data_IF_924854039250
#
_entry.id   IF_924854039250
#
_cell.length_a   1.000
_cell.length_b   1.000
_cell.length_c   1.000
_cell.angle_alpha   90.00
_cell.angle_beta   90.00
_cell.angle_gamma   90.00
#
_symmetry.space_group_name_H-M   'P 1'
#
loop_
_entity.id
_entity.type
_entity.pdbx_description
1 polymer ?
#
# COMPACT_ATOMS: atom_id res chain seq x y z
N UNK A 1 25.17 46.73 64.59
CA UNK A 1 23.79 46.19 64.53
C UNK A 1 23.31 44.69 63.78
N UNK A 2 22.72 44.70 64.70
CA UNK A 2 21.78 42.74 63.22
C UNK A 2 20.55 42.98 64.91
N UNK A 3 19.81 42.22 63.60
CA UNK A 3 18.58 42.17 63.99
C UNK A 3 17.92 41.07 63.63
N UNK A 4 17.73 40.41 64.86
CA UNK A 4 17.20 38.67 65.08
C UNK A 4 15.63 38.55 64.41
N UNK A 5 14.91 37.83 64.20
CA UNK A 5 13.79 37.00 64.45
C UNK A 5 13.34 35.93 63.45
N UNK A 6 13.48 34.47 64.09
CA UNK A 6 12.54 33.79 64.90
C UNK A 6 11.33 33.49 64.75
N UNK A 7 11.31 32.01 64.30
CA UNK A 7 9.85 31.39 64.53
C UNK A 7 10.16 29.82 64.51
N UNK A 8 10.04 28.79 65.40
CA UNK A 8 10.32 27.35 65.13
C UNK A 8 9.30 27.16 66.06
N UNK A 9 8.32 26.13 65.65
CA UNK A 9 7.32 24.88 66.18
C UNK A 9 6.82 24.65 67.81
N UNK A 10 5.46 24.65 67.43
CA UNK A 10 4.42 23.68 68.46
C UNK A 10 3.81 22.79 67.78
N UNK A 11 3.85 21.71 68.75
CA UNK A 11 2.55 20.61 68.30
C UNK A 11 1.83 20.25 69.24
N UNK A 12 0.03 20.00 68.81
CA UNK A 12 -0.01 18.97 69.77
C UNK A 12 -1.44 18.17 69.44
N UNK A 13 -2.03 17.51 68.80
CA UNK A 13 -2.80 16.26 68.95
C UNK A 13 -4.26 16.29 69.65
N UNK A 14 -5.11 16.43 68.61
CA UNK A 14 -5.74 14.75 69.37
C UNK A 14 -7.39 13.78 68.51
N UNK A 15 -7.01 12.17 68.29
CA UNK A 15 -7.89 11.49 67.77
C UNK A 15 -9.40 11.46 67.54
N UNK A 16 -9.96 10.69 66.96
CA UNK A 16 -9.78 9.54 67.03
C UNK A 16 -11.30 8.81 65.30
N UNK A 17 -10.73 7.44 65.26
CA UNK A 17 -11.40 6.79 64.76
C UNK A 17 -13.43 7.68 64.01
N UNK A 18 -13.78 7.10 62.97
CA UNK A 18 -14.08 6.03 62.33
C UNK A 18 -14.73 6.23 60.84
N UNK A 19 -15.27 5.75 59.94
CA UNK A 19 -14.59 4.25 59.20
C UNK A 19 -15.48 3.77 57.97
N UNK A 20 -14.89 3.00 57.31
CA UNK A 20 -15.54 1.52 56.30
C UNK A 20 -15.98 2.36 55.00
N UNK A 21 -15.97 1.48 54.00
CA UNK A 21 -16.25 0.85 52.62
C UNK A 21 -15.94 2.09 51.70
N UNK A 22 -15.66 2.04 50.48
CA UNK A 22 -15.23 0.89 49.32
C UNK A 22 -16.30 0.92 48.62
N UNK A 23 -15.96 0.08 46.93
CA UNK A 23 -16.71 0.18 45.99
C UNK A 23 -17.06 1.27 45.01
N UNK A 24 -16.69 1.98 43.69
CA UNK A 24 -17.00 1.20 42.26
C UNK A 24 -18.19 1.27 41.81
N UNK A 25 -18.01 0.69 40.45
CA UNK A 25 -19.13 0.44 39.53
C UNK A 25 -19.83 1.84 39.21
N UNK A 26 -20.72 2.26 37.91
CA UNK A 26 -20.19 1.76 36.77
C UNK A 26 -20.83 2.62 35.47
N UNK A 27 -21.01 1.82 34.74
CA UNK A 27 -21.33 2.80 33.12
C UNK A 27 -22.68 3.06 32.82
N UNK A 28 -23.32 4.08 32.82
CA UNK A 28 -24.85 4.14 32.56
C UNK A 28 -25.54 4.81 30.98
N UNK A 29 -25.60 4.13 29.90
CA UNK A 29 -26.11 4.65 28.89
C UNK A 29 -27.35 5.08 29.25
N UNK A 30 -28.35 6.14 27.97
CA UNK A 30 -29.22 6.35 27.84
C UNK A 30 -29.74 7.44 26.91
N UNK A 31 -29.88 7.08 25.52
CA UNK A 31 -30.81 8.14 24.85
C UNK A 31 -32.13 7.35 23.94
N UNK A 32 -32.43 7.88 23.09
CA UNK A 32 -32.61 9.35 22.42
C UNK A 32 -34.10 9.94 22.57
N UNK A 33 -33.87 10.97 22.03
CA UNK A 33 -34.92 11.24 21.56
C UNK A 33 -34.92 11.98 20.20
N UNK A 34 -35.56 12.32 19.11
CA UNK A 34 -35.78 12.76 17.64
C UNK A 34 -36.94 13.85 17.67
N UNK A 35 -36.81 15.03 16.69
CA UNK A 35 -37.45 15.77 16.25
C UNK A 35 -37.31 16.13 14.70
N UNK A 36 -37.97 16.11 14.24
CA UNK A 36 -37.44 16.52 12.14
C UNK A 36 -37.88 18.16 12.37
N UNK A 37 -37.29 18.76 11.40
CA UNK A 37 -37.35 20.08 10.87
C UNK A 37 -36.55 20.57 9.92
N UNK A 38 -36.57 20.54 8.53
CA UNK A 38 -35.63 21.02 7.40
C UNK A 38 -35.99 22.26 7.75
N UNK A 39 -35.14 23.40 7.59
CA UNK A 39 -35.43 24.73 6.79
C UNK A 39 -33.71 24.97 5.74
N UNK A 40 -33.88 25.99 5.26
CA UNK A 40 -32.97 25.66 3.83
C UNK A 40 -32.15 27.08 3.98
N UNK A 41 -31.16 27.75 3.51
CA UNK A 41 -30.54 29.04 3.24
C UNK A 41 -29.81 29.55 4.60
N UNK A 42 -28.68 29.92 5.04
CA UNK A 42 -27.56 30.73 3.89
C UNK A 42 -26.34 31.34 4.60
N UNK A 43 -25.12 31.21 3.96
CA UNK A 43 -23.56 31.56 4.52
C UNK A 43 -23.45 31.25 5.50
N UNK A 44 -22.42 30.13 5.43
CA UNK A 44 -21.07 29.92 6.20
C UNK A 44 -19.90 29.62 5.37
N UNK A 45 -19.49 30.48 4.33
CA UNK A 45 -18.14 30.16 3.72
C UNK A 45 -17.18 30.00 4.64
N UNK A 46 -17.12 29.27 5.56
CA UNK A 46 -15.56 28.98 5.91
C UNK A 46 -14.76 28.35 4.96
N UNK A 47 -13.82 28.99 4.95
CA UNK A 47 -12.51 28.45 4.61
C UNK A 47 -11.84 26.98 5.98
N UNK A 48 -12.47 25.83 5.39
CA UNK A 48 -11.68 24.92 5.24
C UNK A 48 -10.72 24.62 4.65
N UNK A 49 -9.82 25.32 5.01
CA UNK A 49 -8.05 25.57 4.72
C UNK A 49 -8.06 23.98 4.56
N UNK A 50 -7.03 23.49 3.86
CA UNK A 50 -6.89 21.88 3.16
C UNK A 50 -5.36 22.17 3.99
N UNK A 51 -5.71 21.13 5.34
CA UNK A 51 -4.78 20.80 6.02
C UNK A 51 -4.67 19.66 5.59
N UNK A 52 -3.41 19.73 4.77
CA UNK A 52 -2.78 18.75 4.04
C UNK A 52 -2.09 17.87 5.34
N UNK A 53 -3.18 16.77 5.30
CA UNK A 53 -2.68 15.55 5.94
C UNK A 53 -1.16 15.40 5.36
N UNK A 54 -0.39 15.37 5.71
CA UNK A 54 1.08 14.75 4.72
C UNK A 54 0.89 13.05 4.18
N UNK A 55 1.22 12.83 2.73
CA UNK A 55 0.13 11.94 2.18
C UNK A 55 1.32 10.63 2.68
N UNK A 56 0.37 10.22 2.85
CA UNK A 56 1.00 8.62 4.14
C UNK A 56 2.25 8.09 3.63
N UNK A 57 2.27 7.99 2.38
CA UNK A 57 3.57 7.46 1.48
C UNK A 57 4.27 9.03 0.88
N UNK A 58 4.77 10.22 1.12
CA UNK A 58 5.32 10.93 0.55
C UNK A 58 4.30 11.54 -0.69
N UNK A 59 4.35 12.73 -1.23
CA UNK A 59 4.62 13.40 -2.26
C UNK A 59 4.70 12.58 -3.49
N UNK A 60 3.52 12.94 -4.39
CA UNK A 60 3.95 11.96 -5.88
C UNK A 60 4.89 11.94 -6.48
N UNK A 61 5.73 13.16 -6.65
CA UNK A 61 6.91 13.34 -7.26
C UNK A 61 8.45 13.22 -6.56
N UNK A 62 8.08 12.48 -5.16
CA UNK A 62 9.12 12.01 -4.30
C UNK A 62 8.33 10.83 -3.29
N UNK A 63 8.27 9.37 -3.74
CA UNK A 63 7.14 8.22 -3.25
C UNK A 63 8.27 8.14 -1.76
N UNK A 64 7.51 7.69 -0.82
CA UNK A 64 8.30 6.77 -0.07
C UNK A 64 8.66 5.61 -0.40
N UNK A 65 9.86 4.98 -0.14
CA UNK A 65 10.48 3.33 -0.45
C UNK A 65 10.16 2.40 0.93
N UNK A 66 9.54 0.81 0.94
CA UNK A 66 9.86 0.40 1.78
C UNK A 66 8.30 -0.46 1.94
N UNK A 67 8.54 -1.43 2.35
CA UNK A 67 7.21 -2.11 2.87
C UNK A 67 6.59 -1.41 4.25
N UNK A 68 5.41 -1.10 4.21
CA UNK A 68 4.56 -0.72 5.49
C UNK A 68 3.85 -2.42 6.20
N UNK A 69 3.29 -2.03 7.27
CA UNK A 69 2.84 -3.18 8.31
C UNK A 69 3.30 -4.60 7.55
N UNK A 70 4.72 -4.59 7.95
CA UNK A 70 5.79 -5.74 8.31
C UNK A 70 5.53 -6.23 9.45
N UNK A 71 5.96 -7.00 10.41
CA UNK A 71 6.36 -7.42 11.31
C UNK A 71 7.93 -7.93 11.55
N UNK A 72 8.41 -7.70 12.44
CA UNK A 72 9.80 -7.37 12.70
C UNK A 72 10.72 -6.57 13.52
N UNK A 73 11.86 -6.69 13.66
CA UNK A 73 12.60 -5.25 14.15
C UNK A 73 14.07 -5.24 12.64
N UNK A 74 14.00 -4.03 12.67
CA UNK A 74 15.67 -3.45 11.99
C UNK A 74 16.39 -2.45 12.65
N UNK A 75 17.54 -2.80 12.47
CA UNK A 75 18.53 -2.51 13.35
C UNK A 75 19.28 -1.38 12.24
N UNK A 76 19.56 -0.15 13.04
CA UNK A 76 20.49 0.55 12.80
C UNK A 76 22.37 0.12 12.78
N UNK A 77 22.98 0.30 12.15
CA UNK A 77 24.68 0.27 12.44
C UNK A 77 24.76 1.31 12.16
N UNK A 78 25.09 2.14 12.88
CA UNK A 78 26.09 3.45 13.25
C UNK A 78 27.59 3.51 14.02
N UNK A 79 27.99 4.60 13.37
CA UNK A 79 29.49 4.24 13.78
C UNK A 79 29.84 4.56 15.36
N UNK A 80 28.64 4.90 16.31
CA UNK A 80 28.54 4.88 17.77
C UNK A 80 28.25 3.37 18.08
N UNK A 81 28.28 2.58 19.17
CA UNK A 81 28.43 1.40 19.48
C UNK A 81 26.81 1.54 20.17
N UNK A 82 25.48 2.30 20.32
CA UNK A 82 24.76 2.19 20.78
C UNK A 82 23.51 1.67 19.14
N UNK A 83 23.18 0.49 18.77
CA UNK A 83 22.26 0.32 17.78
C UNK A 83 20.96 0.62 18.27
N UNK A 84 20.49 1.39 17.45
CA UNK A 84 18.73 1.38 17.67
C UNK A 84 17.74 0.74 17.08
N UNK A 85 17.19 0.00 17.85
CA UNK A 85 16.27 -0.66 17.29
C UNK A 85 15.11 -0.32 16.78
N UNK A 86 14.35 -0.36 15.44
CA UNK A 86 13.34 0.52 14.82
C UNK A 86 12.59 -1.07 14.16
N UNK A 87 11.02 -0.48 14.29
CA UNK A 87 10.36 -1.80 13.58
C UNK A 87 10.83 -2.02 11.99
N UNK A 88 10.21 -2.85 11.93
CA UNK A 88 10.89 -3.46 10.33
C UNK A 88 10.28 -2.38 9.30
N UNK A 89 9.05 -1.93 9.41
CA UNK A 89 8.51 -0.96 8.24
C UNK A 89 9.32 0.32 8.43
N UNK A 90 10.32 1.06 9.43
CA UNK A 90 10.61 1.99 9.38
C UNK A 90 11.15 2.64 8.28
N UNK A 91 10.78 4.02 7.74
CA UNK A 91 10.62 4.50 6.97
C UNK A 91 10.19 4.33 5.74
N UNK A 92 9.35 3.67 5.67
CA UNK A 92 8.43 3.04 4.84
C UNK A 92 7.10 3.94 3.99
N UNK A 93 7.00 4.32 5.44
CA UNK A 93 6.00 5.83 4.87
C UNK A 93 6.07 6.83 5.90
N UNK A 94 5.53 7.65 6.03
CA UNK A 94 5.75 8.96 6.39
C UNK A 94 5.37 9.13 8.19
N UNK A 95 6.49 8.89 8.89
CA UNK A 95 5.58 8.92 10.37
C UNK A 95 7.19 9.46 11.24
N UNK A 96 6.81 9.58 12.61
CA UNK A 96 7.72 10.10 13.38
C UNK A 96 8.58 8.92 13.97
N UNK A 97 9.55 8.60 13.41
CA UNK A 97 9.81 7.25 13.69
C UNK A 97 11.26 7.38 14.73
N UNK A 98 11.71 8.43 15.32
CA UNK A 98 12.45 8.65 16.50
C UNK A 98 11.79 9.70 17.33
N UNK A 99 10.83 9.37 17.65
CA UNK A 99 10.02 10.00 18.58
C UNK A 99 10.37 9.91 20.24
N UNK A 100 11.05 8.78 20.38
CA UNK A 100 11.73 8.34 21.47
C UNK A 100 13.58 8.82 21.91
N UNK A 101 13.71 9.96 20.58
CA UNK A 101 15.15 9.91 20.53
C UNK A 101 15.15 11.87 20.93
N UNK A 102 14.04 12.89 20.57
CA UNK A 102 14.51 13.85 20.73
C UNK A 102 14.61 14.62 21.91
N UNK A 103 15.38 14.18 22.93
CA UNK A 103 15.26 14.14 24.25
C UNK A 103 15.61 16.32 24.44
N UNK A 104 15.29 16.52 25.64
CA UNK A 104 16.09 17.59 26.17
C UNK A 104 17.07 18.09 26.34
N UNK A 105 18.17 18.18 25.30
CA UNK A 105 19.00 19.15 25.78
C UNK A 105 19.89 18.59 23.79
N UNK A 106 19.68 19.50 23.19
CA UNK A 106 20.88 18.97 22.04
C UNK A 106 20.85 17.99 21.15
N UNK A 107 20.08 17.71 20.35
CA UNK A 107 19.47 16.76 19.16
C UNK A 107 20.44 17.78 18.23
N UNK A 108 21.41 17.67 17.73
CA UNK A 108 22.16 17.54 16.13
C UNK A 108 21.40 17.14 15.17
N UNK A 109 20.35 15.82 15.76
CA UNK A 109 19.52 15.30 14.78
C UNK A 109 18.68 16.08 13.58
N UNK A 110 18.96 16.06 12.22
CA UNK A 110 17.91 17.34 11.39
C UNK A 110 16.78 16.73 11.42
N UNK A 111 16.41 15.45 12.25
CA UNK A 111 14.39 14.80 11.99
C UNK A 111 13.93 15.59 13.36
N UNK A 112 14.70 16.31 14.50
CA UNK A 112 14.17 16.83 15.43
C UNK A 112 13.99 18.19 15.44
N UNK A 113 12.45 18.62 15.10
CA UNK A 113 12.47 19.72 14.95
C UNK A 113 11.72 20.64 16.81
N UNK A 114 12.69 21.63 17.27
CA UNK A 114 12.27 21.97 18.46
C UNK A 114 11.71 20.99 19.41
N UNK A 115 12.56 19.90 19.56
CA UNK A 115 11.81 18.83 20.60
C UNK A 115 11.00 18.03 20.12
N UNK A 116 10.54 18.11 19.26
CA UNK A 116 9.11 17.22 18.36
C UNK A 116 9.85 16.47 17.15
N UNK A 117 9.38 14.97 17.55
CA UNK A 117 9.99 14.16 16.14
C UNK A 117 9.29 15.25 14.61
N UNK A 118 9.71 14.88 13.78
CA UNK A 118 9.41 15.22 12.68
C UNK A 118 9.02 13.73 11.95
N UNK A 119 8.08 14.07 10.88
CA UNK A 119 7.94 13.04 10.07
C UNK A 119 8.53 12.31 8.95
N UNK A 120 9.15 11.62 8.91
CA UNK A 120 10.01 11.00 7.43
C UNK A 120 10.23 10.37 7.12
N UNK A 121 10.34 9.82 5.32
CA UNK A 121 10.48 8.41 5.34
C UNK A 121 11.50 8.33 4.09
N UNK A 122 12.07 7.00 3.87
CA UNK A 122 13.12 6.92 2.40
C UNK A 122 12.73 6.98 1.79
N UNK A 123 13.88 7.60 0.92
CA UNK A 123 13.32 7.93 -0.48
C UNK A 123 14.49 7.89 -1.51
N UNK A 124 14.50 7.22 -2.45
CA UNK A 124 15.20 7.37 -3.81
C UNK A 124 15.67 8.56 -4.08
N UNK A 125 16.75 9.03 -3.98
CA UNK A 125 17.58 10.32 -4.81
C UNK A 125 17.64 10.75 -6.09
N UNK A 126 17.48 9.52 -6.81
CA UNK A 126 17.36 9.57 -8.08
C UNK A 126 16.26 9.66 -9.08
N UNK A 127 14.82 9.41 -8.11
CA UNK A 127 13.38 9.95 -8.65
C UNK A 127 12.55 10.65 -7.78
N UNK A 128 13.51 11.07 -6.47
CA UNK A 128 12.49 12.03 -5.62
C UNK A 128 13.25 13.01 -6.21
N UNK A 129 12.07 14.22 -6.30
CA UNK A 129 12.09 15.86 -6.73
C UNK A 129 11.24 16.43 -5.88
N UNK A 130 11.83 16.69 -4.69
CA UNK A 130 11.13 17.88 -3.62
C UNK A 130 12.79 18.96 -3.30
N UNK A 131 12.26 20.27 -2.90
CA UNK A 131 12.81 21.45 -2.86
C UNK A 131 13.57 21.65 -1.46
N UNK A 132 14.21 20.48 -1.52
CA UNK A 132 14.59 20.44 0.58
C UNK A 132 15.84 19.44 0.23
N UNK A 133 16.65 19.94 0.95
CA UNK A 133 18.25 18.96 1.54
C UNK A 133 17.45 17.45 2.13
N UNK A 134 18.01 16.66 1.45
CA UNK A 134 17.70 15.05 1.34
C UNK A 134 18.91 14.59 2.54
N UNK A 135 19.25 14.02 3.73
CA UNK A 135 20.25 13.34 4.26
C UNK A 135 20.47 11.70 3.78
N UNK A 136 21.68 11.05 3.20
CA UNK A 136 22.21 10.02 3.10
C UNK A 136 21.45 9.38 4.77
N UNK A 137 20.96 8.06 4.28
CA UNK A 137 20.69 7.45 5.19
C UNK A 137 21.39 6.60 6.22
N UNK A 138 21.22 5.48 6.56
CA UNK A 138 21.98 4.59 7.18
C UNK A 138 23.37 3.95 6.13
N UNK A 139 24.67 3.63 6.69
CA UNK A 139 25.42 3.15 5.68
C UNK A 139 24.97 2.12 4.74
N UNK A 140 25.43 1.58 3.72
CA UNK A 140 25.16 0.52 3.22
C UNK A 140 23.85 0.33 2.71
N UNK A 141 22.89 0.77 3.18
CA UNK A 141 21.61 0.84 2.87
C UNK A 141 21.24 1.39 1.34
N UNK A 142 20.75 0.33 0.40
CA UNK A 142 20.27 0.51 -1.13
C UNK A 142 18.94 0.08 -1.90
N UNK A 143 18.42 1.16 -2.44
CA UNK A 143 17.30 0.84 -3.25
C UNK A 143 17.26 1.01 -4.29
N UNK A 144 17.05 -0.26 -5.69
CA UNK A 144 17.48 0.01 -6.85
C UNK A 144 19.00 0.03 -7.11
N UNK A 145 20.18 -0.57 -6.63
CA UNK A 145 21.34 -0.33 -6.31
C UNK A 145 22.25 1.24 -5.97
N UNK A 146 21.17 2.17 -5.40
CA UNK A 146 21.63 3.58 -5.26
C UNK A 146 21.32 3.73 -3.63
N UNK A 147 22.62 4.35 -2.60
CA UNK A 147 21.94 4.68 -1.68
C UNK A 147 20.80 4.76 -1.43
N UNK A 148 20.06 4.67 -0.74
CA UNK A 148 18.44 5.62 0.11
C UNK A 148 18.99 6.84 1.11
N UNK A 149 17.51 7.73 0.97
CA UNK A 149 18.00 9.02 1.73
C UNK A 149 16.89 9.47 2.45
N UNK A 150 16.95 9.50 3.61
CA UNK A 150 15.63 9.93 4.46
C UNK A 150 15.10 11.65 4.34
N UNK A 151 13.91 12.00 4.03
CA UNK A 151 13.35 12.79 3.56
C UNK A 151 12.55 13.50 4.05
N UNK A 152 12.29 14.42 5.28
CA UNK A 152 11.22 15.11 5.79
C UNK A 152 10.10 16.10 5.03
N UNK A 153 10.56 16.28 4.05
CA UNK A 153 10.11 17.45 3.00
C UNK A 153 8.92 16.38 2.05
N UNK A 154 9.11 15.36 1.74
CA UNK A 154 7.81 14.73 1.11
C UNK A 154 7.12 14.21 1.93
N UNK A 155 7.27 14.57 3.37
CA UNK A 155 6.21 14.15 4.58
C UNK A 155 5.61 15.67 5.13
N UNK A 156 5.72 16.34 4.41
CA UNK A 156 5.64 17.90 4.57
C UNK A 156 6.03 18.85 5.22
N UNK A 157 7.62 18.86 5.43
CA UNK A 157 8.31 19.28 6.07
C UNK A 157 9.07 20.48 4.94
N UNK A 158 8.66 21.77 5.53
CA UNK A 158 8.99 23.15 5.29
C UNK A 158 10.50 23.93 5.63
N UNK A 159 11.52 22.50 5.96
CA UNK A 159 12.96 23.30 6.11
C UNK A 159 13.86 23.92 5.06
N UNK A 160 14.55 24.73 5.07
CA UNK A 160 14.53 25.71 4.22
C UNK A 160 15.47 25.98 3.24
N UNK A 161 15.30 26.28 1.99
CA UNK A 161 15.62 25.93 0.48
C UNK A 161 17.23 25.16 0.36
N UNK A 162 17.09 24.16 -0.39
CA UNK A 162 18.39 23.94 -0.88
C UNK A 162 17.80 22.76 -1.92
N UNK A 163 18.32 23.60 -3.39
CA UNK A 163 18.14 22.13 -4.39
C UNK A 163 18.84 21.15 -4.15
N UNK A 164 18.64 19.70 -4.51
CA UNK A 164 18.62 18.77 -4.28
C UNK A 164 20.27 18.30 -5.34
N UNK A 165 21.24 18.67 -5.33
CA UNK A 165 21.94 18.55 -6.03
C UNK A 165 22.07 16.52 -6.72
N UNK A 166 21.65 16.62 -6.83
CA UNK A 166 21.52 15.25 -7.74
C UNK A 166 22.87 14.47 -7.69
N UNK A 167 23.20 13.57 -7.37
CA UNK A 167 24.41 13.15 -6.71
C UNK A 167 24.92 12.17 -7.96
N UNK A 168 26.15 12.58 -8.66
CA UNK A 168 26.76 11.82 -9.86
C UNK A 168 26.62 10.25 -9.73
N UNK A 169 26.48 9.85 -9.04
CA UNK A 169 25.59 8.60 -8.61
C UNK A 169 24.12 8.27 -9.73
N UNK A 170 23.39 9.10 -9.97
CA UNK A 170 22.50 8.87 -10.71
C UNK A 170 22.52 8.49 -12.57
N UNK A 171 23.41 8.46 -12.64
CA UNK A 171 23.95 8.83 -14.41
C UNK A 171 24.55 7.43 -14.86
N UNK A 172 24.78 6.33 -14.07
CA UNK A 172 25.36 5.09 -14.71
C UNK A 172 24.73 4.06 -14.21
N UNK A 173 23.68 3.35 -14.19
CA UNK A 173 23.20 1.90 -13.42
C UNK A 173 23.47 1.12 -14.08
N UNK A 174 25.01 -0.07 -14.39
CA UNK A 174 25.21 -0.42 -15.37
C UNK A 174 25.18 -1.47 -15.08
N UNK A 175 24.89 -2.88 -15.59
CA UNK A 175 24.20 -3.92 -16.26
C UNK A 175 24.16 -5.32 -14.61
N UNK A 176 25.26 -4.92 -14.06
CA UNK A 176 25.40 -5.76 -12.89
C UNK A 176 23.85 -5.15 -12.09
N UNK A 177 23.09 -4.33 -11.98
CA UNK A 177 21.74 -4.06 -11.46
C UNK A 177 20.85 -5.12 -12.06
N UNK A 178 20.81 -5.92 -12.65
CA UNK A 178 19.85 -6.69 -13.68
C UNK A 178 19.64 -8.11 -12.62
N UNK A 179 21.33 -8.27 -12.56
CA UNK A 179 20.85 -9.67 -11.68
C UNK A 179 20.90 -9.86 -10.26
N UNK A 180 20.91 -8.34 -9.71
CA UNK A 180 20.55 -8.26 -8.56
C UNK A 180 19.39 -7.97 -8.08
N UNK A 181 18.68 -6.31 -8.61
CA UNK A 181 17.66 -5.60 -9.04
C UNK A 181 16.45 -5.87 -9.69
N UNK A 182 17.07 -7.48 -10.46
CA UNK A 182 15.85 -7.97 -11.45
C UNK A 182 15.94 -6.83 -12.86
N UNK A 183 15.22 -7.66 -13.69
CA UNK A 183 15.28 -6.82 -14.99
C UNK A 183 14.33 -5.29 -15.05
N UNK A 184 15.07 -4.08 -16.08
CA UNK A 184 14.86 -2.96 -16.04
C UNK A 184 13.42 -2.23 -16.16
N UNK A 185 12.69 -3.58 -16.95
CA UNK A 185 10.79 -3.74 -16.62
C UNK A 185 10.39 -4.03 -15.46
N UNK A 186 10.97 -4.12 -14.78
CA UNK A 186 10.18 -5.04 -13.67
C UNK A 186 11.16 -5.13 -12.47
N UNK A 187 11.57 -4.20 -11.92
CA UNK A 187 12.60 -4.00 -11.25
C UNK A 187 12.09 -4.79 -9.45
N UNK A 188 13.17 -5.34 -8.59
CA UNK A 188 12.97 -5.18 -7.81
C UNK A 188 12.41 -3.91 -6.26
N UNK A 189 11.39 -3.83 -5.54
CA UNK A 189 11.29 -2.83 -4.57
C UNK A 189 11.39 -3.40 -3.02
N UNK A 190 11.96 -2.15 -2.23
CA UNK A 190 12.35 -2.61 -1.26
C UNK A 190 14.00 -2.04 -0.95
N UNK A 191 14.16 -2.01 0.37
CA UNK A 191 15.72 -1.49 0.53
C UNK A 191 16.55 -2.73 1.01
N UNK A 192 17.90 -2.92 0.26
CA UNK A 192 18.64 -3.91 0.41
C UNK A 192 19.30 -3.51 1.62
N UNK A 193 20.37 -4.62 2.37
CA UNK A 193 21.18 -4.04 3.23
C UNK A 193 20.64 -3.96 4.63
N UNK A 194 19.07 -3.75 4.84
CA UNK A 194 17.98 -3.57 6.38
C UNK A 194 18.90 -4.57 7.23
N UNK A 195 19.72 -4.29 8.20
CA UNK A 195 19.55 -5.17 9.60
C UNK A 195 19.10 -5.74 10.02
N UNK A 196 18.35 -6.86 10.50
CA UNK A 196 17.57 -7.19 11.35
C UNK A 196 16.54 -8.45 10.85
N UNK A 197 15.61 -8.63 11.26
CA UNK A 197 14.48 -9.97 10.80
C UNK A 197 13.40 -9.46 11.26
N UNK A 198 12.66 -9.80 9.86
CA UNK A 198 10.68 -10.19 9.59
C UNK A 198 10.52 -11.13 10.39
N UNK A 199 9.04 -11.25 10.74
CA UNK A 199 8.04 -12.62 11.34
C UNK A 199 7.79 -12.39 10.32
N UNK A 200 7.93 -13.59 9.41
CA UNK A 200 6.74 -14.55 8.51
C UNK A 200 5.92 -15.31 9.60
N UNK A 201 4.59 -15.55 9.03
CA UNK A 201 3.73 -16.60 9.91
C UNK A 201 3.04 -17.60 9.15
N UNK A 202 3.58 -18.93 8.94
CA UNK A 202 3.15 -19.95 8.13
C UNK A 202 2.28 -20.75 9.14
N UNK A 203 3.29 -21.85 9.95
CA UNK A 203 2.39 -22.37 10.96
C UNK A 203 3.08 -21.92 12.41
N UNK A 204 3.85 -21.54 12.22
CA UNK A 204 5.17 -20.93 13.14
C UNK A 204 5.92 -19.94 12.90
N UNK A 205 6.03 -18.86 13.88
CA UNK A 205 6.76 -17.91 13.26
C UNK A 205 8.21 -18.30 12.95
N UNK A 206 8.84 -17.82 11.65
CA UNK A 206 10.09 -17.94 10.93
C UNK A 206 10.42 -16.74 10.60
N UNK A 207 11.57 -16.52 11.12
CA UNK A 207 12.80 -15.03 11.29
C UNK A 207 13.19 -15.57 9.58
N UNK A 208 13.38 -14.24 8.82
CA UNK A 208 13.45 -13.51 7.86
C UNK A 208 14.84 -12.50 7.60
N UNK A 209 15.72 -12.11 7.28
CA UNK A 209 16.45 -10.84 7.15
C UNK A 209 14.96 -9.75 7.05
N UNK A 210 15.58 -8.79 7.17
CA UNK A 210 14.81 -7.37 7.43
C UNK A 210 14.40 -6.76 6.22
N UNK A 211 15.60 -7.19 5.09
CA UNK A 211 15.75 -6.76 3.87
C UNK A 211 14.75 -7.85 2.18
N UNK A 212 14.14 -8.84 3.53
CA UNK A 212 13.81 -10.04 2.72
C UNK A 212 12.76 -9.58 1.29
N UNK A 213 13.53 -9.96 0.05
CA UNK A 213 12.87 -9.47 -1.33
C UNK A 213 13.11 -8.36 -1.45
N UNK A 214 14.09 -7.79 -1.07
CA UNK A 214 14.53 -6.24 -1.34
C UNK A 214 15.35 -6.05 -2.89
N UNK A 215 15.70 -7.67 -3.34
CA UNK A 215 16.66 -8.18 -4.46
C UNK A 215 16.30 -9.58 -4.74
N UNK A 216 17.08 -9.93 -5.99
CA UNK A 216 16.95 -11.20 -6.48
C UNK A 216 17.95 -11.82 -5.80
N UNK A 217 17.41 -12.87 -4.62
CA UNK A 217 17.86 -14.21 -4.02
C UNK A 217 16.99 -14.62 -3.97
N UNK A 218 17.46 -16.01 -3.44
CA UNK A 218 17.01 -17.30 -2.87
C UNK A 218 16.65 -17.20 -1.48
N UNK A 219 15.50 -16.07 -1.22
CA UNK A 219 14.85 -16.01 -0.14
C UNK A 219 14.76 -17.22 0.99
N UNK A 220 14.07 -17.84 0.05
CA UNK A 220 13.57 -19.42 0.89
C UNK A 220 14.55 -20.52 1.31
N UNK A 221 15.67 -20.58 1.04
CA UNK A 221 16.54 -21.37 0.46
C UNK A 221 17.34 -21.65 2.46
N UNK A 222 17.04 -22.61 2.58
CA UNK A 222 17.25 -23.34 3.86
C UNK A 222 16.17 -22.72 5.12
N UNK A 223 15.52 -21.26 4.43
CA UNK A 223 14.95 -20.37 5.68
C UNK A 223 13.23 -21.30 5.77
N UNK A 224 12.77 -20.94 4.79
CA UNK A 224 11.20 -21.20 4.90
C UNK A 224 11.17 -22.31 5.46
N UNK A 225 9.84 -23.10 6.13
CA UNK A 225 10.22 -24.69 7.24
C UNK A 225 10.05 -25.52 5.96
N UNK A 226 9.25 -25.72 4.61
CA UNK A 226 9.06 -27.11 3.77
C UNK A 226 11.15 -27.08 3.09
N UNK A 227 11.97 -25.97 2.93
CA UNK A 227 13.24 -25.72 2.68
C UNK A 227 14.10 -26.69 3.44
N UNK A 228 13.95 -26.96 4.50
CA UNK A 228 14.50 -27.25 5.15
C UNK A 228 14.77 -29.13 5.77
N UNK A 229 14.20 -29.30 4.41
CA UNK A 229 13.87 -30.92 4.27
C UNK A 229 15.21 -31.72 3.52
N UNK A 230 15.25 -32.82 3.67
CA UNK A 230 16.65 -33.28 2.52
C UNK A 230 16.08 -33.46 1.10
N UNK A 231 14.75 -33.08 1.29
CA UNK A 231 14.08 -33.15 -0.61
C UNK A 231 13.27 -31.88 -0.25
N UNK A 232 13.94 -30.82 -0.13
CA UNK A 232 13.23 -29.74 -0.91
C UNK A 232 12.38 -29.26 -1.69
N UNK A 233 11.30 -28.67 -2.01
CA UNK A 233 10.84 -28.30 -2.93
C UNK A 233 11.70 -27.01 -3.72
N UNK A 234 11.13 -27.61 -5.19
CA UNK A 234 12.47 -26.82 -6.23
C UNK A 234 12.34 -25.14 -6.21
N UNK A 235 11.13 -24.58 -5.37
CA UNK A 235 11.19 -23.55 -5.27
C UNK A 235 12.06 -22.74 -4.65
N UNK A 236 12.10 -23.15 -3.58
CA UNK A 236 13.22 -23.25 -2.65
C UNK A 236 14.63 -22.54 -3.04
N UNK A 237 15.08 -23.11 -3.97
CA UNK A 237 15.98 -22.59 -4.71
C UNK A 237 16.08 -21.90 -5.84
N UNK A 238 15.07 -21.06 -5.95
CA UNK A 238 14.73 -19.99 -7.40
C UNK A 238 15.05 -18.22 -6.92
N UNK A 239 15.37 -18.08 -7.35
CA UNK A 239 16.01 -16.46 -7.06
C UNK A 239 14.23 -15.52 -7.47
N UNK A 240 13.87 -14.76 -6.20
CA UNK A 240 12.76 -13.66 -6.63
C UNK A 240 13.19 -12.64 -5.75
N UNK A 241 12.26 -11.51 -6.05
CA UNK A 241 12.02 -10.23 -5.16
C UNK A 241 10.64 -9.68 -5.41
N UNK A 242 10.49 -8.82 -4.72
CA UNK A 242 8.86 -7.74 -4.87
C UNK A 242 8.97 -7.09 -5.27
N UNK A 243 7.96 -6.64 -6.06
CA UNK A 243 7.96 -5.44 -7.36
C UNK A 243 7.07 -4.96 -7.03
N UNK A 244 6.83 -3.73 -8.02
CA UNK A 244 5.33 -3.20 -8.37
C UNK A 244 4.87 -3.39 -9.15
N UNK A 245 3.67 -4.05 -9.60
CA UNK A 245 3.00 -5.13 -10.39
C UNK A 245 2.56 -3.45 -11.43
N UNK A 246 2.30 -2.54 -11.29
CA UNK A 246 2.16 -1.41 -11.99
C UNK A 246 3.28 -1.05 -12.92
N UNK A 247 4.26 -1.02 -12.48
CA UNK A 247 5.76 -0.19 -13.07
C UNK A 247 6.07 -1.82 -14.26
N UNK A 248 5.84 -2.94 -13.85
CA UNK A 248 5.84 -4.19 -14.57
C UNK A 248 5.36 -4.51 -15.72
N UNK A 249 6.27 -5.30 -16.95
CA UNK A 249 5.86 -5.03 -18.14
C UNK A 249 6.82 -6.65 -18.72
N UNK A 250 6.40 -7.51 -17.89
CA UNK A 250 7.13 -9.33 -18.16
C UNK A 250 6.39 -9.99 -18.64
N UNK A 251 6.82 -11.32 -19.07
CA UNK A 251 6.18 -12.28 -20.03
C UNK A 251 5.23 -12.63 -18.50
N UNK A 252 5.28 -13.52 -17.81
CA UNK A 252 5.11 -13.93 -16.67
C UNK A 252 4.88 -12.74 -15.46
N UNK A 253 3.09 -12.31 -15.04
CA UNK A 253 3.14 -11.32 -14.38
C UNK A 253 2.82 -11.48 -12.84
N UNK A 254 3.02 -10.44 -12.21
CA UNK A 254 3.90 -10.84 -10.57
C UNK A 254 2.75 -10.90 -9.75
N UNK A 255 2.64 -11.42 -8.55
CA UNK A 255 1.67 -12.57 -7.73
C UNK A 255 1.53 -11.99 -7.05
N UNK A 256 0.42 -11.89 -6.38
CA UNK A 256 0.19 -11.49 -4.86
C UNK A 256 1.37 -12.07 -3.55
N UNK A 257 2.27 -11.73 -2.57
CA UNK A 257 2.78 -12.41 -1.76
C UNK A 257 1.89 -12.92 -0.89
N UNK A 258 1.72 -13.85 -0.57
CA UNK A 258 1.32 -14.56 1.21
C UNK A 258 2.05 -14.54 2.42
N UNK A 259 3.40 -14.04 2.23
CA UNK A 259 3.81 -14.10 3.47
C UNK A 259 3.80 -12.89 3.91
N UNK A 260 3.21 -11.70 3.50
CA UNK A 260 2.59 -10.58 4.52
C UNK A 260 1.53 -10.41 3.74
N UNK A 261 0.50 -10.85 4.18
CA UNK A 261 -1.12 -10.81 3.98
C UNK A 261 -1.78 -9.14 3.75
N UNK A 262 -0.79 -8.56 4.95
CA UNK A 262 -1.28 -7.64 5.49
C UNK A 262 -0.06 -5.91 4.81
N UNK A 263 0.96 -6.62 4.19
CA UNK A 263 2.19 -5.56 3.99
C UNK A 263 1.72 -4.69 2.50
N UNK A 264 1.99 -3.87 2.49
CA UNK A 264 2.23 -2.57 1.40
C UNK A 264 2.71 -1.69 0.95
N UNK A 265 3.19 -2.10 -0.12
CA UNK A 265 4.18 -0.66 -1.14
C UNK A 265 3.19 0.30 -1.94
N UNK A 266 3.92 1.38 -1.55
CA UNK A 266 2.98 2.66 -2.06
C UNK A 266 1.19 2.14 -2.30
N UNK A 267 0.54 2.59 -1.19
CA UNK A 267 -1.30 1.59 -0.79
C UNK A 267 -1.64 0.38 -1.52
N UNK A 268 -0.54 -0.54 -2.26
CA UNK A 268 -0.79 -1.75 -2.91
C UNK A 268 -0.56 -3.09 -1.89
N UNK A 269 -1.22 -3.95 -2.18
CA UNK A 269 -0.81 -4.92 -1.63
C UNK A 269 0.39 -5.52 -2.11
N UNK A 270 1.27 -6.40 -1.57
CA UNK A 270 2.37 -7.07 -2.08
C UNK A 270 2.68 -7.92 -2.49
N UNK A 271 3.31 -7.98 -4.27
CA UNK A 271 3.66 -8.66 -5.25
C UNK A 271 4.69 -8.96 -5.10
N UNK A 272 5.14 -9.95 -5.46
CA UNK A 272 6.87 -10.90 -6.03
C UNK A 272 6.74 -11.08 -7.36
N UNK A 273 8.09 -11.78 -7.95
CA UNK A 273 8.43 -11.98 -9.23
C UNK A 273 9.50 -12.90 -9.06
N UNK A 274 9.45 -14.17 -9.60
CA UNK A 274 10.11 -15.10 -10.00
C UNK A 274 11.45 -14.49 -11.65
N UNK A 275 10.40 -14.29 -12.72
CA UNK A 275 10.62 -13.42 -13.43
C UNK A 275 11.70 -12.54 -14.02
N UNK A 276 11.11 -11.76 -12.71
CA UNK A 276 12.14 -10.52 -12.91
C UNK A 276 13.44 -10.68 -12.49
N UNK A 277 13.60 -11.82 -11.67
CA UNK A 277 14.92 -12.79 -11.32
C UNK A 277 15.49 -13.21 -12.36
N UNK A 278 15.15 -13.47 -13.76
CA UNK A 278 15.42 -14.53 -14.57
C UNK A 278 15.22 -15.89 -14.28
N UNK A 279 14.07 -16.35 -13.33
CA UNK A 279 13.67 -17.18 -12.36
C UNK A 279 12.64 -17.75 -12.71
N UNK A 280 12.30 -19.20 -12.91
CA UNK A 280 11.19 -19.77 -13.46
C UNK A 280 10.57 -20.12 -12.25
N UNK A 281 9.39 -19.52 -12.20
CA UNK A 281 8.35 -20.14 -11.09
C UNK A 281 7.79 -21.57 -10.86
N UNK A 282 8.72 -22.14 -10.04
CA UNK A 282 8.65 -23.52 -9.78
C UNK A 282 7.44 -23.51 -8.48
N UNK A 283 7.07 -22.42 -7.67
CA UNK A 283 6.10 -22.20 -6.88
C UNK A 283 4.34 -22.42 -7.45
N UNK A 284 3.92 -21.54 -8.26
CA UNK A 284 2.75 -21.22 -8.89
C UNK A 284 2.86 -22.18 -10.13
N UNK A 285 3.89 -22.96 -10.93
CA UNK A 285 3.76 -23.63 -12.46
C UNK A 285 2.36 -24.69 -12.22
N UNK A 286 2.61 -25.70 -11.58
CA UNK A 286 2.01 -26.47 -11.37
C UNK A 286 0.59 -26.56 -10.59
N UNK A 287 -0.03 -24.86 -10.29
CA UNK A 287 -0.95 -24.61 -9.12
C UNK A 287 -2.10 -24.55 -10.39
N UNK A 288 -2.85 -26.03 -10.87
CA UNK A 288 -4.35 -25.57 -10.96
C UNK A 288 -5.26 -24.44 -10.55
N UNK A 289 -4.93 -23.65 -8.95
CA UNK A 289 -5.88 -22.85 -9.00
C UNK A 289 -5.52 -21.66 -8.72
N UNK A 290 -3.73 -21.07 -9.37
CA UNK A 290 -3.11 -20.30 -9.74
C UNK A 290 -4.53 -19.85 -11.11
N UNK A 291 -4.39 -18.56 -10.87
CA UNK A 291 -4.73 -17.35 -12.08
C UNK A 291 -4.18 -17.15 -13.37
N UNK A 292 -2.82 -17.41 -13.22
CA UNK A 292 -2.05 -17.29 -14.67
C UNK A 292 -1.65 -18.30 -15.15
N UNK A 293 -2.02 -19.57 -14.79
CA UNK A 293 -2.63 -21.03 -15.13
C UNK A 293 -3.62 -21.35 -15.97
N UNK A 294 -4.62 -20.74 -16.12
CA UNK A 294 -5.80 -20.84 -17.11
C UNK A 294 -5.83 -19.87 -17.76
N UNK A 295 -5.59 -21.06 -18.76
CA UNK A 295 -5.79 -20.50 -20.99
C UNK A 295 -7.02 -20.48 -21.28
N UNK A 296 -8.16 -20.35 -20.45
CA UNK A 296 -9.13 -20.09 -21.35
C UNK A 296 -10.26 -18.85 -19.71
N UNK A 297 -11.17 -17.95 -20.53
CA UNK A 297 -11.98 -16.86 -19.81
C UNK A 297 -12.82 -18.29 -19.00
N UNK A 298 -13.26 -18.95 -19.24
CA UNK A 298 -14.14 -19.91 -18.68
C UNK A 298 -13.60 -20.74 -17.61
N UNK A 299 -11.95 -20.80 -18.05
CA UNK A 299 -11.74 -21.57 -16.66
C UNK A 299 -11.69 -21.04 -15.22
N UNK A 300 -10.88 -19.32 -15.99
CA UNK A 300 -10.64 -18.30 -15.30
C UNK A 300 -11.66 -17.86 -14.31
N UNK A 301 -12.90 -17.49 -15.15
CA UNK A 301 -14.07 -17.00 -13.87
C UNK A 301 -14.49 -18.81 -13.49
N UNK A 302 -14.55 -19.55 -13.56
CA UNK A 302 -15.01 -20.53 -12.68
C UNK A 302 -13.97 -20.62 -11.48
N UNK A 303 -12.69 -20.23 -11.12
CA UNK A 303 -11.90 -20.21 -10.32
C UNK A 303 -12.53 -19.30 -9.45
N UNK A 304 -13.37 -19.80 -8.24
CA UNK A 304 -14.24 -19.24 -7.14
C UNK A 304 -13.12 -18.32 -6.55
N UNK A 305 -14.06 -18.13 -5.19
CA UNK A 305 -13.81 -16.55 -4.60
C UNK A 305 -12.84 -17.16 -3.45
N UNK A 306 -12.86 -16.45 -2.16
CA UNK A 306 -12.57 -16.59 -1.04
C UNK A 306 -13.30 -17.53 -0.25
N UNK A 307 -12.79 -18.46 0.66
CA UNK A 307 -13.58 -19.33 1.42
C UNK A 307 -14.84 -18.74 2.16
N UNK A 308 -14.51 -17.90 2.57
CA UNK A 308 -15.04 -16.53 3.36
C UNK A 308 -16.10 -16.02 2.91
N UNK A 309 -15.65 -15.25 1.65
CA UNK A 309 -16.43 -14.94 0.73
C UNK A 309 -16.60 -15.54 -0.71
N UNK A 310 -17.52 -16.47 -1.23
CA UNK A 310 -17.16 -16.84 -2.32
C UNK A 310 -17.48 -15.78 -3.68
N UNK A 311 -18.73 -14.78 -2.75
CA UNK A 311 -18.48 -13.73 -4.41
C UNK A 311 -17.34 -12.88 -4.62
N UNK A 312 -16.37 -12.55 -3.89
CA UNK A 312 -14.74 -11.99 -4.36
C UNK A 312 -14.19 -13.07 -5.35
N UNK A 313 -14.31 -12.88 -6.54
CA UNK A 313 -13.77 -13.75 -7.82
C UNK A 313 -12.14 -13.33 -6.94
N UNK A 314 -11.49 -14.68 -7.51
CA UNK A 314 -10.33 -14.45 -7.03
C UNK A 314 -9.37 -13.93 -8.36
N UNK A 315 -9.82 -14.84 -9.18
CA UNK A 315 -9.25 -14.05 -11.30
C UNK A 315 -10.27 -13.34 -11.71
N UNK A 316 -9.83 -12.93 -13.27
CA UNK A 316 -10.17 -11.70 -13.23
C UNK A 316 -9.87 -12.12 -14.96
N UNK A 317 -10.10 -12.09 -15.88
CA UNK A 317 -10.09 -11.74 -17.20
C UNK A 317 -9.29 -10.85 -17.94
N UNK A 318 -8.56 -10.38 -18.60
CA UNK A 318 -7.98 -9.13 -18.76
C UNK A 318 -6.68 -8.90 -19.07
N UNK A 319 -6.38 -7.42 -18.98
CA UNK A 319 -4.99 -7.15 -19.23
C UNK A 319 -4.27 -6.57 -20.48
N UNK A 320 -3.47 -6.01 -20.78
CA UNK A 320 -3.13 -6.04 -21.78
C UNK A 320 -3.09 -6.79 -23.14
N UNK A 321 -2.42 -8.05 -22.61
CA UNK A 321 -2.39 -9.32 -23.53
C UNK A 321 -3.65 -10.32 -23.48
N UNK A 322 -4.84 -9.71 -22.63
CA UNK A 322 -5.76 -10.93 -22.63
C UNK A 322 -5.45 -11.87 -22.05
N UNK A 323 -5.15 -12.20 -20.54
CA UNK A 323 -4.66 -13.21 -20.15
C UNK A 323 -5.46 -13.72 -18.58
N UNK A 324 -5.45 -14.57 -18.01
CA UNK A 324 -6.16 -15.08 -16.66
C UNK A 324 -4.84 -14.58 -15.43
N UNK A 325 -5.48 -13.63 -14.56
CA UNK A 325 -4.92 -12.64 -13.61
C UNK A 325 -5.26 -12.36 -12.69
N UNK A 326 -4.99 -12.46 -11.29
CA UNK A 326 -5.20 -12.24 -9.80
C UNK A 326 -6.46 -10.82 -10.12
N UNK A 327 -7.69 -10.68 -9.48
CA UNK A 327 -8.47 -9.78 -10.09
C UNK A 327 -8.08 -8.39 -9.47
N UNK A 328 -7.24 -8.56 -8.24
CA UNK A 328 -6.84 -7.37 -7.50
C UNK A 328 -5.35 -6.52 -8.49
N UNK A 329 -4.56 -7.42 -9.23
CA UNK A 329 -3.89 -6.93 -10.05
C UNK A 329 -4.21 -6.19 -11.07
N UNK A 330 -5.57 -6.40 -12.05
CA UNK A 330 -6.12 -5.11 -12.76
C UNK A 330 -6.97 -3.91 -12.20
N UNK A 331 -7.37 -4.13 -10.82
CA UNK A 331 -8.05 -3.55 -10.05
C UNK A 331 -7.26 -2.07 -9.67
N UNK A 332 -5.88 -2.67 -8.80
CA UNK A 332 -4.26 -2.00 -8.23
C UNK A 332 -3.81 -1.31 -9.55
N UNK A 333 -3.83 -1.97 -10.79
CA UNK A 333 -3.16 -1.18 -11.65
C UNK A 333 -3.90 -0.01 -12.75
N UNK A 334 -5.58 0.23 -12.03
CA UNK A 334 -6.57 0.84 -13.32
C UNK A 334 -6.61 0.29 -15.10
N UNK A 335 -5.88 -1.12 -14.79
CA UNK A 335 -6.22 -1.56 -15.69
C UNK A 335 -7.70 -2.11 -16.36
N UNK A 336 -7.73 -1.89 -17.42
CA UNK A 336 -9.45 -1.93 -18.31
C UNK A 336 -9.81 -3.61 -18.12
N UNK A 337 -10.66 -3.95 -17.06
CA UNK A 337 -11.33 -5.23 -16.78
C UNK A 337 -12.33 -5.49 -17.60
N UNK A 338 -12.23 -6.39 -18.64
CA UNK A 338 -13.62 -6.15 -19.60
C UNK A 338 -14.85 -7.23 -18.94
N UNK A 339 -14.64 -7.85 -17.78
CA UNK A 339 -16.02 -8.44 -16.89
C UNK A 339 -16.65 -7.42 -16.24
N UNK A 340 -15.81 -6.36 -15.56
CA UNK A 340 -16.94 -5.06 -15.48
C UNK A 340 -17.26 -4.09 -16.15
N UNK A 341 -16.62 -4.04 -17.73
CA UNK A 341 -17.39 -3.14 -18.37
C UNK A 341 -18.91 -3.43 -18.88
N UNK A 342 -19.30 -4.66 -18.83
CA UNK A 342 -20.59 -5.72 -19.42
C UNK A 342 -21.87 -5.25 -18.34
N UNK A 343 -20.63 -5.38 -17.10
CA UNK A 343 -21.59 -5.04 -15.84
C UNK A 343 -22.47 -3.69 -15.55
N UNK A 344 -21.65 -2.50 -15.91
CA UNK A 344 -22.11 -1.36 -16.56
C UNK A 344 -23.09 -1.37 -17.19
N UNK A 345 -23.46 -2.20 -18.28
CA UNK A 345 -24.74 -1.74 -19.02
C UNK A 345 -25.95 -2.13 -18.33
N UNK A 346 -26.35 -3.29 -17.93
CA UNK A 346 -27.35 -4.18 -17.15
C UNK A 346 -27.70 -3.34 -15.91
N UNK A 347 -26.97 -2.79 -15.47
CA UNK A 347 -27.29 -2.27 -14.00
C UNK A 347 -27.74 -0.96 -14.50
N UNK A 348 -28.25 -0.21 -15.10
CA UNK A 348 -28.73 1.18 -15.37
C UNK A 348 -29.78 0.87 -15.93
N UNK A 349 -30.27 0.29 -16.24
CA UNK A 349 -31.92 -0.20 -16.89
C UNK A 349 -33.02 -1.02 -16.15
N UNK A 350 -32.24 -1.22 -14.73
CA UNK A 350 -33.82 -1.83 -13.96
C UNK A 350 -33.88 -0.59 -12.44
N UNK A 351 -34.08 0.16 -12.65
CA UNK A 351 -33.91 1.19 -11.60
C UNK A 351 -34.60 2.45 -11.12
N UNK A 352 -36.16 2.06 -11.81
CA UNK A 352 -37.41 3.67 -11.72
C UNK A 352 -38.29 2.80 -12.43
N UNK A 353 -39.12 1.93 -11.87
CA UNK A 353 -40.45 2.36 -12.07
C UNK A 353 -41.40 3.38 -10.86
N UNK A 354 -41.46 4.63 -11.23
CA UNK A 354 -42.43 5.64 -10.25
C UNK A 354 -42.65 6.38 -11.07
N UNK A 355 -43.99 6.56 -10.84
CA UNK A 355 -45.00 7.90 -11.82
C UNK A 355 -44.64 8.84 -11.57
N UNK A 356 -44.67 9.57 -13.08
CA UNK A 356 -45.21 10.75 -13.25
C UNK A 356 -45.37 10.73 -14.94
N UNK A 357 -46.99 10.90 -15.16
CA UNK A 357 -47.85 11.77 -16.43
C UNK A 357 -46.82 11.89 -17.58
N UNK A 358 -47.16 10.87 -18.86
CA UNK A 358 -48.24 11.57 -20.06
C UNK A 358 -47.17 12.37 -20.33
N UNK A 359 -45.95 11.68 -21.45
CA UNK A 359 -45.85 12.22 -22.94
C UNK A 359 -45.29 10.88 -23.98
N UNK A 360 -46.13 11.33 -25.14
CA UNK A 360 -45.96 10.24 -25.83
C UNK A 360 -44.90 10.57 -27.26
N UNK A 361 -43.53 9.31 -26.61
CA UNK A 361 -42.25 9.54 -27.62
C UNK A 361 -42.50 8.03 -28.20
N UNK A 362 -43.45 8.01 -29.38
CA UNK A 362 -43.45 6.81 -30.46
C UNK A 362 -41.93 6.92 -31.39
N UNK A 363 -40.66 6.34 -30.20
CA UNK A 363 -39.39 6.13 -31.82
C UNK A 363 -39.74 5.20 -32.20
N UNK A 364 -39.82 5.04 -33.90
CA UNK A 364 -39.98 3.83 -34.62
C UNK A 364 -38.79 3.16 -35.04
N UNK A 365 -39.42 2.06 -34.77
CA UNK A 365 -38.12 1.35 -35.66
C UNK A 365 -39.11 0.29 -36.59
N UNK A 366 -40.34 0.78 -36.69
CA UNK A 366 -41.03 0.13 -37.51
C UNK A 366 -41.27 0.42 -39.34
N UNK A 367 -41.28 1.85 -39.19
CA UNK A 367 -41.69 2.46 -40.39
C UNK A 367 -40.33 2.05 -41.32
N UNK A 368 -39.10 1.92 -41.79
CA UNK A 368 -38.84 1.37 -42.46
C UNK A 368 -38.73 0.01 -42.96
N UNK A 369 -39.25 -0.77 -42.41
CA UNK A 369 -39.52 -2.18 -42.72
C UNK A 369 -41.06 -2.15 -43.58
N UNK A 370 -41.91 -1.17 -43.18
CA UNK A 370 -43.10 -1.02 -44.38
C UNK A 370 -42.63 -0.23 -45.43
N UNK A 371 -41.91 0.91 -45.29
CA UNK A 371 -41.79 1.49 -46.59
C UNK A 371 -40.96 0.38 -47.45
N UNK A 372 -40.06 -0.39 -47.26
CA UNK A 372 -39.59 -1.43 -48.26
C UNK A 372 -40.47 -2.59 -48.71
N UNK A 373 -41.34 -3.21 -48.03
CA UNK A 373 -42.47 -4.11 -48.44
C UNK A 373 -43.49 -3.42 -49.21
N UNK A 374 -43.91 -2.06 -48.80
CA UNK A 374 -44.61 -0.99 -50.14
C UNK A 374 -44.01 -1.04 -51.22
N UNK A 375 -43.26 -0.76 -51.11
CA UNK A 375 -42.13 -0.75 -52.67
C UNK A 375 -42.44 -1.74 -53.22
N UNK A 376 -41.85 -3.15 -52.76
CA UNK A 376 -41.92 -4.14 -53.69
C UNK A 376 -43.28 -4.34 -54.01
N UNK A 377 -44.51 -4.66 -53.13
CA UNK A 377 -45.81 -4.77 -53.74
C UNK A 377 -46.54 -3.84 -54.48
N UNK A 378 -45.63 -2.33 -54.80
CA UNK A 378 -46.31 -1.63 -55.81
C UNK A 378 -45.40 -1.78 -57.24
N UNK A 379 -44.27 -2.07 -57.07
CA UNK A 379 -43.80 -2.78 -58.02
C UNK A 379 -44.16 -4.29 -59.00
N UNK A 380 -44.54 -5.04 -58.14
CA UNK A 380 -45.06 -6.60 -58.70
C UNK A 380 -46.79 -6.22 -59.17
N UNK A 381 -47.24 -5.60 -58.92
CA UNK A 381 -49.15 -4.77 -59.02
C UNK A 381 -48.73 -3.94 -60.15
N UNK A 382 -47.87 -3.30 -60.72
CA UNK A 382 -47.33 -2.62 -62.07
C UNK A 382 -46.78 -3.37 -62.85
N UNK A 383 -46.49 -4.61 -62.77
CA UNK A 383 -45.75 -5.20 -63.61
C UNK A 383 -46.41 -6.47 -63.87
N UNK A 384 -47.56 -6.49 -63.64
CA UNK A 384 -48.65 -7.62 -63.53
C UNK A 384 -50.13 -6.90 -64.48
N UNK A 385 -50.62 -7.84 -65.44
CA UNK A 385 -52.07 -7.77 -65.43
C UNK A 385 -52.90 -8.71 -64.88
#
# INVERSE_FOLDING_TARGET
MRRSLALLIIVSTRTVLTSAASRSDACGLSGPRASSGHQLLQHATNRLGVQNSPASYGSPGCPCIGLDRTSGTATSQGESSDSQAYPASVGAHCDAWDNRSCGQAKSTDPFCQAQTPMPWCFVDPCNCNVSSREHPAWQGLTWQGHPVYASAATCGSHSAEGKPSQPSLCKDPGRFLEELMGHANCKCIGIAGLSGNLSVNFSTESPFPADLGSSCQKWDEGRHPDCRGEDPPGWCHRQWCYVDPCSCSIEEPPKVSTYFPKATYGHKPLYYSYESCNSFDTFTFDSRSACVNQESEARCLALGGDPEDPEIRKCAWGGPEIKCLGKELLHVCQISDKTLSDWSWWSFNRGSVGDARTSKVTVGVTATLYLLLAMLFVCVVRGLM
#
